data_IF_066478542402
#
_entry.id   IF_066478542402
#
_cell.length_a   1.000
_cell.length_b   1.000
_cell.length_c   1.000
_cell.angle_alpha   90.00
_cell.angle_beta   90.00
_cell.angle_gamma   90.00
#
_symmetry.space_group_name_H-M   'P 1'
#
loop_
_entity.id
_entity.type
_entity.pdbx_description
1 polymer ?
#
# COMPACT_ATOMS: atom_id res chain seq x y z
N UNK A 1 8.48 69.84 45.91
CA UNK A 1 9.89 69.94 45.54
C UNK A 1 10.43 68.42 44.86
N UNK A 2 10.47 68.68 43.53
CA UNK A 2 11.59 67.98 43.23
C UNK A 2 12.30 68.86 43.06
N UNK A 3 13.97 68.57 42.61
CA UNK A 3 14.55 67.77 41.87
C UNK A 3 15.42 66.51 41.98
N UNK A 4 16.27 65.83 41.86
CA UNK A 4 17.37 66.05 40.94
C UNK A 4 17.99 64.47 40.63
N UNK A 5 17.33 63.31 39.77
CA UNK A 5 18.32 62.87 38.74
C UNK A 5 19.60 62.58 38.51
N UNK A 6 19.72 61.28 38.25
CA UNK A 6 20.86 60.28 38.16
C UNK A 6 20.89 59.69 36.76
N UNK A 7 20.35 60.76 35.51
CA UNK A 7 20.95 59.85 34.19
C UNK A 7 22.45 59.56 34.34
N UNK A 8 22.36 58.39 33.73
CA UNK A 8 23.97 57.67 33.08
C UNK A 8 22.97 57.09 32.11
N UNK A 9 23.18 57.82 30.57
CA UNK A 9 24.43 58.22 30.24
C UNK A 9 24.86 57.20 29.03
N UNK A 10 24.07 56.20 28.52
CA UNK A 10 24.69 56.02 27.12
C UNK A 10 24.10 56.53 26.05
N UNK A 11 25.26 57.37 25.35
CA UNK A 11 24.88 57.87 24.49
C UNK A 11 25.80 57.39 23.30
N UNK A 12 24.95 56.26 22.63
CA UNK A 12 25.28 55.79 21.24
C UNK A 12 24.28 56.09 20.24
N UNK A 13 24.51 56.66 19.23
CA UNK A 13 23.68 57.24 18.23
C UNK A 13 21.86 56.82 17.65
N UNK A 14 21.67 57.50 18.16
CA UNK A 14 20.57 58.36 17.49
C UNK A 14 18.80 57.19 17.28
N UNK A 15 18.13 56.87 18.15
CA UNK A 15 16.80 56.74 18.74
C UNK A 15 16.58 56.50 19.78
N UNK A 16 15.26 57.52 20.25
CA UNK A 16 14.58 58.04 21.46
C UNK A 16 13.54 56.48 21.50
N UNK A 17 13.38 55.85 23.01
CA UNK A 17 11.81 54.86 23.46
C UNK A 17 10.84 55.55 22.23
N UNK A 18 10.30 56.59 22.15
CA UNK A 18 9.30 56.51 21.90
C UNK A 18 9.60 56.73 20.02
N UNK A 19 10.66 56.86 19.17
CA UNK A 19 10.36 56.26 18.54
C UNK A 19 10.39 55.35 17.80
N UNK A 20 11.23 54.53 18.52
CA UNK A 20 10.95 52.65 18.40
C UNK A 20 9.67 52.43 18.53
N UNK A 21 9.01 52.80 19.60
CA UNK A 21 7.19 52.22 19.85
C UNK A 21 6.57 52.61 19.14
N UNK A 22 7.05 54.08 18.52
CA UNK A 22 5.60 54.78 16.65
C UNK A 22 6.39 53.58 16.31
N UNK A 23 7.59 53.38 15.49
CA UNK A 23 8.21 52.85 14.79
C UNK A 23 7.73 51.14 14.35
N UNK A 24 7.69 50.78 15.52
CA UNK A 24 6.90 49.12 15.95
C UNK A 24 5.38 49.07 15.71
N UNK A 25 4.55 49.88 16.39
CA UNK A 25 3.12 50.22 15.68
C UNK A 25 3.07 50.70 14.32
N UNK A 26 3.47 50.87 13.52
CA UNK A 26 3.64 51.57 12.23
C UNK A 26 3.60 50.32 11.29
N UNK A 27 4.57 49.71 11.76
CA UNK A 27 5.32 48.08 11.34
C UNK A 27 5.00 46.80 12.11
N UNK A 28 3.84 46.87 12.03
CA UNK A 28 3.16 45.31 12.51
C UNK A 28 3.77 43.73 12.78
N UNK A 29 4.76 43.92 11.12
CA UNK A 29 5.17 42.61 10.45
C UNK A 29 6.42 42.94 10.90
N UNK A 30 7.21 43.99 11.57
CA UNK A 30 8.96 43.98 11.59
C UNK A 30 9.74 42.96 12.29
N UNK A 31 8.76 42.04 13.22
CA UNK A 31 9.31 41.22 13.57
C UNK A 31 9.41 39.88 12.69
N UNK A 32 8.52 39.56 11.73
CA UNK A 32 8.66 38.70 10.89
C UNK A 32 9.26 38.94 10.14
N UNK A 33 9.85 39.98 9.58
CA UNK A 33 10.88 40.41 8.49
C UNK A 33 12.57 40.27 9.18
N UNK A 34 12.08 40.20 10.72
CA UNK A 34 13.71 40.51 11.45
C UNK A 34 13.77 39.53 12.58
N UNK A 35 13.49 37.68 11.94
CA UNK A 35 13.11 36.76 13.25
C UNK A 35 13.97 36.94 14.39
N UNK A 36 15.38 36.91 13.65
CA UNK A 36 16.80 36.73 14.58
C UNK A 36 16.89 37.77 15.96
N UNK A 37 16.06 39.00 15.56
CA UNK A 37 16.13 39.61 16.66
C UNK A 37 15.24 39.74 17.93
N UNK A 38 13.95 38.75 17.59
CA UNK A 38 12.95 37.95 18.76
C UNK A 38 14.21 36.88 19.37
N UNK A 39 15.05 36.25 18.81
CA UNK A 39 15.86 35.34 19.72
C UNK A 39 16.78 35.68 20.93
N UNK A 40 16.98 37.26 20.82
CA UNK A 40 18.22 37.90 21.37
C UNK A 40 17.66 38.68 22.25
N UNK A 41 16.29 38.93 22.04
CA UNK A 41 15.32 39.95 23.09
C UNK A 41 14.91 39.22 24.25
N UNK A 42 15.19 40.03 25.39
CA UNK A 42 15.28 39.43 26.86
C UNK A 42 13.70 40.33 26.91
N UNK A 43 12.59 39.96 26.68
CA UNK A 43 11.40 40.53 27.55
C UNK A 43 10.85 39.83 28.57
N UNK A 44 10.88 40.59 29.93
CA UNK A 44 10.38 39.98 31.45
C UNK A 44 8.77 40.17 30.93
N UNK A 45 8.06 39.20 31.08
CA UNK A 45 6.65 38.74 30.98
C UNK A 45 6.30 39.52 32.81
N UNK A 46 5.86 40.73 32.57
CA UNK A 46 4.99 41.50 33.43
C UNK A 46 2.89 40.63 32.92
N UNK A 47 3.04 39.40 33.78
CA UNK A 47 1.51 39.09 33.58
C UNK A 47 0.33 40.33 33.29
N UNK A 48 -0.32 40.63 32.49
CA UNK A 48 -1.41 40.79 31.76
C UNK A 48 -1.77 41.07 29.87
N UNK A 49 -1.95 40.09 29.67
CA UNK A 49 -3.51 40.32 28.70
C UNK A 49 -2.58 40.02 27.24
N UNK A 50 -2.77 39.10 26.56
CA UNK A 50 -3.58 38.91 25.30
C UNK A 50 -2.31 39.45 24.09
N UNK A 51 -0.97 39.19 23.91
CA UNK A 51 -0.45 39.28 22.99
C UNK A 51 0.23 37.71 23.10
N UNK A 52 -0.45 37.01 22.44
CA UNK A 52 0.52 34.99 22.08
C UNK A 52 1.53 35.42 21.58
N UNK A 53 2.42 34.63 21.94
CA UNK A 53 4.48 35.12 21.61
C UNK A 53 4.52 34.39 20.45
N UNK A 54 5.22 34.91 20.21
CA UNK A 54 5.88 34.11 18.74
C UNK A 54 6.22 32.93 18.79
N UNK A 55 7.31 32.87 19.97
CA UNK A 55 7.72 31.42 20.61
C UNK A 55 7.10 30.69 20.60
N UNK A 56 5.84 30.82 22.14
CA UNK A 56 4.68 29.79 21.75
C UNK A 56 3.85 29.51 20.50
N UNK A 57 3.57 30.25 19.63
CA UNK A 57 3.41 29.87 18.46
C UNK A 57 3.99 29.24 17.57
N UNK A 58 5.20 28.81 17.90
CA UNK A 58 6.43 28.30 17.11
C UNK A 58 6.79 27.14 17.96
N UNK A 59 6.76 26.90 18.80
CA UNK A 59 6.34 25.66 19.90
C UNK A 59 5.46 25.14 19.61
N UNK A 60 4.18 25.45 19.30
CA UNK A 60 3.06 24.85 18.90
C UNK A 60 2.69 24.08 17.66
N UNK A 61 3.26 24.71 16.85
CA UNK A 61 3.55 24.48 15.32
C UNK A 61 4.89 23.32 15.29
N UNK A 62 5.88 23.35 16.04
CA UNK A 62 6.74 22.08 15.71
C UNK A 62 6.23 21.02 16.13
N UNK A 63 5.08 21.13 18.10
CA UNK A 63 4.50 20.42 18.42
C UNK A 63 3.36 19.64 17.23
N UNK A 64 2.19 20.32 16.69
CA UNK A 64 1.46 20.01 15.79
C UNK A 64 2.20 18.90 14.60
N UNK A 65 3.17 19.62 13.83
CA UNK A 65 4.43 18.67 12.83
C UNK A 65 4.88 17.62 13.70
N UNK A 66 5.36 17.19 14.70
CA UNK A 66 5.66 16.24 15.42
C UNK A 66 4.62 15.38 15.42
N UNK A 67 3.45 15.96 15.70
CA UNK A 67 2.56 14.51 16.03
C UNK A 67 1.85 14.18 14.45
N UNK A 68 2.19 15.11 13.48
CA UNK A 68 1.52 14.84 12.04
C UNK A 68 2.72 13.44 12.07
N UNK A 69 4.14 14.16 11.89
CA UNK A 69 4.92 12.82 11.80
C UNK A 69 5.05 11.74 12.64
N UNK A 70 4.87 11.61 14.31
CA UNK A 70 4.31 10.87 14.55
C UNK A 70 3.00 9.97 13.98
N UNK A 71 2.12 10.56 13.53
CA UNK A 71 1.01 9.76 13.44
C UNK A 71 1.71 9.43 11.87
N UNK A 72 2.33 9.80 10.46
CA UNK A 72 2.96 8.67 9.51
C UNK A 72 3.67 7.51 9.50
N UNK A 73 4.67 8.06 10.46
CA UNK A 73 5.58 7.04 11.06
C UNK A 73 4.64 5.76 11.46
N UNK A 74 3.92 6.11 12.44
CA UNK A 74 2.95 4.77 12.46
C UNK A 74 1.81 4.32 11.51
N UNK A 75 1.62 4.75 11.03
CA UNK A 75 1.12 4.03 9.41
C UNK A 75 1.82 3.88 8.89
N UNK A 76 3.37 3.89 8.51
CA UNK A 76 4.37 3.64 7.53
C UNK A 76 4.65 2.09 8.40
N UNK A 77 4.38 1.95 9.77
CA UNK A 77 5.36 0.85 10.66
C UNK A 77 3.91 0.10 10.87
N UNK A 78 2.74 0.39 10.40
CA UNK A 78 1.53 -0.34 10.52
C UNK A 78 1.32 -1.52 9.56
N UNK A 79 1.77 -0.51 8.30
CA UNK A 79 2.23 -1.14 6.54
C UNK A 79 2.68 -1.84 6.53
N UNK A 80 4.25 -1.89 7.17
CA UNK A 80 4.92 -2.92 7.27
C UNK A 80 4.73 -4.36 7.97
N UNK A 81 4.22 -4.18 8.81
CA UNK A 81 3.84 -5.27 9.96
C UNK A 81 2.07 -5.97 8.74
N UNK A 82 1.69 -5.10 8.56
CA UNK A 82 0.68 -5.64 7.55
C UNK A 82 1.38 -6.61 5.95
N UNK A 83 2.41 -5.91 5.63
CA UNK A 83 3.43 -6.52 4.71
C UNK A 83 3.61 -7.77 5.09
N UNK A 84 4.06 -7.64 6.73
CA UNK A 84 5.42 -8.80 6.88
C UNK A 84 4.54 -10.00 7.21
N UNK A 85 2.97 -9.96 7.39
CA UNK A 85 2.42 -10.82 7.91
C UNK A 85 1.62 -11.38 6.30
N UNK A 86 1.27 -10.45 5.81
CA UNK A 86 1.01 -11.33 3.88
C UNK A 86 1.94 -12.06 3.60
N UNK A 87 3.66 -11.79 3.26
CA UNK A 87 4.48 -12.34 3.30
C UNK A 87 4.84 -13.76 4.06
N UNK A 88 4.40 -13.57 5.48
CA UNK A 88 4.44 -14.96 6.05
C UNK A 88 3.97 -16.21 5.72
N UNK A 89 2.17 -15.67 5.41
CA UNK A 89 1.21 -16.27 5.05
C UNK A 89 1.14 -16.74 3.32
N UNK A 90 1.97 -16.36 2.37
CA UNK A 90 2.54 -16.47 1.39
C UNK A 90 3.58 -17.86 1.31
N UNK A 91 4.50 -17.76 2.44
CA UNK A 91 5.40 -18.41 2.50
C UNK A 91 5.12 -20.18 2.83
N UNK A 92 4.26 -19.89 4.08
CA UNK A 92 3.36 -21.06 4.15
C UNK A 92 2.76 -22.13 2.80
N UNK A 93 2.12 -20.70 1.93
CA UNK A 93 1.82 -21.55 0.75
C UNK A 93 2.89 -22.17 -0.12
N UNK A 94 4.09 -21.30 -0.38
CA UNK A 94 5.22 -21.33 -1.09
C UNK A 94 5.70 -23.01 -0.47
N UNK A 95 5.94 -23.28 0.88
CA UNK A 95 6.31 -24.24 1.74
C UNK A 95 5.45 -25.47 1.10
N UNK A 96 4.31 -25.19 1.30
CA UNK A 96 3.11 -26.55 0.75
C UNK A 96 3.48 -26.42 -0.89
N UNK A 97 3.19 -25.76 -1.50
CA UNK A 97 3.50 -25.96 -3.15
C UNK A 97 4.97 -26.97 -3.21
N UNK A 98 5.82 -26.25 -2.52
CA UNK A 98 7.56 -27.11 -2.90
C UNK A 98 7.48 -28.35 -2.35
N UNK A 99 7.04 -28.48 -1.52
CA UNK A 99 6.30 -30.13 -0.74
C UNK A 99 6.04 -31.19 -1.57
N UNK A 100 4.96 -30.58 -2.35
CA UNK A 100 3.85 -31.74 -2.99
C UNK A 100 4.72 -32.60 -3.44
N UNK A 101 3.96 -33.59 -4.06
CA UNK A 101 4.64 -34.74 -4.63
C UNK A 101 3.53 -35.40 -5.37
N UNK A 102 2.50 -35.00 -5.48
CA UNK A 102 1.13 -35.09 -6.47
C UNK A 102 0.85 -33.48 -6.44
N UNK A 103 0.48 -33.74 -8.27
CA UNK A 103 0.24 -32.35 -8.94
C UNK A 103 -1.61 -32.50 -8.52
N UNK A 104 -2.48 -33.83 -8.44
CA UNK A 104 -3.90 -33.63 -8.14
C UNK A 104 -4.32 -32.99 -6.50
N UNK A 105 -3.41 -33.90 -5.73
CA UNK A 105 -3.13 -33.44 -4.86
C UNK A 105 -3.38 -31.63 -4.07
N UNK A 106 -2.18 -31.03 -4.79
CA UNK A 106 -2.05 -30.10 -5.16
C UNK A 106 -3.21 -29.20 -5.50
N UNK A 107 -3.64 -28.83 -6.69
CA UNK A 107 -4.65 -28.69 -6.79
C UNK A 107 -5.68 -28.79 -6.41
N UNK A 108 -6.39 -29.55 -5.39
CA UNK A 108 -7.35 -29.83 -4.84
C UNK A 108 -7.37 -29.38 -3.78
N UNK A 109 -6.07 -28.82 -2.54
CA UNK A 109 -5.85 -28.46 -1.56
C UNK A 109 -5.33 -27.02 -1.40
N UNK A 110 -4.69 -27.03 -2.58
CA UNK A 110 -3.82 -25.27 -2.82
C UNK A 110 -4.93 -23.99 -2.73
N UNK A 111 -6.32 -23.98 -3.31
CA UNK A 111 -7.24 -23.43 -3.42
C UNK A 111 -8.24 -22.94 -1.50
N UNK A 112 -8.29 -24.47 -0.88
CA UNK A 112 -8.59 -24.32 0.64
C UNK A 112 -7.71 -23.19 1.18
N UNK A 113 -6.46 -23.62 1.07
CA UNK A 113 -5.82 -23.10 2.37
C UNK A 113 -5.02 -20.99 1.36
N UNK A 114 -5.26 -20.96 0.39
CA UNK A 114 -5.55 -19.92 -0.24
C UNK A 114 -6.54 -18.76 -0.14
N UNK A 115 -7.82 -19.23 0.00
CA UNK A 115 -8.82 -19.09 0.76
C UNK A 115 -8.76 -18.38 2.23
N UNK A 116 -8.58 -19.61 2.68
CA UNK A 116 -8.31 -19.41 4.31
C UNK A 116 -7.21 -18.41 4.76
N UNK A 117 -6.21 -18.39 3.99
CA UNK A 117 -5.05 -17.42 4.68
C UNK A 117 -5.13 -15.69 3.59
N UNK A 118 -5.96 -16.06 2.55
CA UNK A 118 -5.83 -14.36 2.18
C UNK A 118 -7.43 -13.74 2.01
N UNK A 119 -8.49 -14.81 2.94
CA UNK A 119 -9.90 -14.19 2.77
C UNK A 119 -10.36 -14.17 1.48
N UNK A 120 -10.34 -14.88 0.65
CA UNK A 120 -10.36 -15.10 -0.43
C UNK A 120 -11.71 -15.48 -0.59
N UNK A 121 -13.00 -15.26 -1.40
CA UNK A 121 -14.44 -15.87 -1.64
C UNK A 121 -14.35 -17.32 -2.73
N UNK A 122 -13.12 -16.94 -3.70
CA UNK A 122 -13.04 -18.31 -4.77
C UNK A 122 -11.62 -18.01 -4.94
N UNK A 123 -10.88 -19.40 -5.41
CA UNK A 123 -9.42 -19.57 -5.61
C UNK A 123 -9.90 -20.64 -6.71
N UNK A 124 -9.87 -20.27 -8.25
CA UNK A 124 -10.05 -21.55 -9.06
C UNK A 124 -8.72 -21.63 -9.75
N UNK A 125 -8.15 -22.51 -10.16
CA UNK A 125 -6.72 -23.74 -10.89
C UNK A 125 -7.19 -23.89 -12.10
N UNK A 126 -6.56 -23.34 -13.18
CA UNK A 126 -7.16 -24.47 -14.09
C UNK A 126 -5.68 -24.68 -15.26
N UNK A 127 -5.37 -25.69 -15.62
CA UNK A 127 -4.70 -25.64 -16.83
C UNK A 127 -5.46 -26.13 -17.98
N UNK A 128 -4.27 -26.11 -19.32
CA UNK A 128 -4.95 -25.65 -20.26
C UNK A 128 -4.69 -27.96 -20.93
N UNK A 129 -5.00 -27.72 -22.05
CA UNK A 129 -4.91 -29.30 -22.53
C UNK A 129 -4.94 -30.08 -21.80
N UNK A 130 -6.26 -30.53 -22.13
CA UNK A 130 -6.18 -32.22 -21.73
C UNK A 130 -5.61 -33.10 -21.90
N UNK A 131 -4.78 -33.39 -22.95
CA UNK A 131 -4.28 -34.52 -22.95
C UNK A 131 -2.62 -34.48 -22.67
N UNK A 132 -2.08 -33.08 -21.80
CA UNK A 132 -1.06 -32.57 -21.39
C UNK A 132 -0.87 -33.90 -20.18
N UNK A 133 -2.19 -33.72 -19.10
CA UNK A 133 -2.62 -34.12 -18.01
C UNK A 133 -3.40 -35.20 -18.02
N UNK A 134 -2.88 -36.12 -18.38
CA UNK A 134 -4.38 -37.61 -18.45
C UNK A 134 -4.30 -37.97 -17.00
N UNK A 135 -3.26 -38.06 -15.86
CA UNK A 135 -3.95 -38.39 -14.83
C UNK A 135 -5.05 -37.13 -13.87
N UNK A 136 -5.40 -35.75 -14.31
CA UNK A 136 -5.60 -34.76 -13.72
C UNK A 136 -7.36 -34.92 -14.18
N UNK A 137 -8.22 -34.64 -12.81
CA UNK A 137 -9.66 -34.70 -12.81
C UNK A 137 -10.08 -33.54 -14.21
N UNK A 138 -10.79 -33.86 -14.86
CA UNK A 138 -11.37 -33.05 -16.20
C UNK A 138 -12.27 -31.65 -15.03
N UNK A 139 -12.26 -31.48 -14.12
CA UNK A 139 -12.36 -30.52 -13.55
C UNK A 139 -11.31 -29.02 -13.34
N UNK A 140 -10.36 -29.51 -12.94
CA UNK A 140 -8.96 -28.95 -13.42
C UNK A 140 -8.53 -28.81 -14.68
N UNK A 141 -9.46 -28.74 -16.02
CA UNK A 141 -9.05 -28.80 -17.16
C UNK A 141 -10.13 -27.59 -17.99
N UNK A 142 -9.71 -26.84 -18.88
CA UNK A 142 -10.26 -26.04 -19.41
C UNK A 142 -9.64 -26.14 -20.73
N UNK A 143 -10.83 -26.35 -21.78
CA UNK A 143 -10.24 -26.16 -23.43
C UNK A 143 -9.98 -25.09 -23.99
N UNK A 144 -8.74 -25.07 -25.13
CA UNK A 144 -8.53 -23.89 -25.21
C UNK A 144 -9.30 -22.84 -26.83
N UNK A 145 -10.16 -24.15 -27.05
CA UNK A 145 -11.25 -23.94 -28.33
C UNK A 145 -12.11 -23.29 -27.67
N UNK A 146 -12.69 -22.98 -26.37
CA UNK A 146 -13.62 -22.39 -25.90
C UNK A 146 -13.27 -20.66 -26.46
N UNK A 147 -14.20 -20.31 -26.28
CA UNK A 147 -14.28 -18.79 -26.86
C UNK A 147 -13.70 -18.00 -25.44
N UNK A 148 -14.62 -18.24 -24.74
CA UNK A 148 -14.07 -17.53 -23.21
C UNK A 148 -12.45 -17.94 -22.67
N UNK A 149 -12.26 -18.98 -23.12
CA UNK A 149 -11.01 -19.35 -22.95
C UNK A 149 -9.79 -18.62 -23.68
N UNK A 150 -10.19 -18.46 -25.14
CA UNK A 150 -9.14 -17.62 -25.89
C UNK A 150 -9.54 -16.37 -25.70
N UNK A 151 -10.64 -15.61 -25.11
CA UNK A 151 -10.94 -14.01 -24.91
C UNK A 151 -10.06 -13.84 -23.68
N UNK A 152 -9.75 -15.23 -22.53
CA UNK A 152 -8.54 -14.73 -21.50
C UNK A 152 -7.45 -14.64 -21.55
N UNK A 153 -7.21 -15.90 -22.23
CA UNK A 153 -5.65 -16.00 -23.35
C UNK A 153 -5.33 -14.48 -23.47
N UNK A 154 -6.30 -13.98 -24.67
CA UNK A 154 -5.84 -12.82 -25.38
C UNK A 154 -5.76 -11.45 -24.35
N UNK A 155 -6.11 -11.55 -23.38
CA UNK A 155 -6.21 -10.66 -22.14
C UNK A 155 -4.97 -10.55 -21.44
N UNK A 156 -4.72 -11.70 -21.11
CA UNK A 156 -2.93 -12.07 -20.38
C UNK A 156 -2.44 -12.68 -20.83
N UNK A 157 -2.15 -11.81 -22.45
CA UNK A 157 -1.19 -11.51 -23.20
C UNK A 157 -0.31 -10.61 -23.19
N UNK A 158 1.18 -11.26 -22.87
CA UNK A 158 2.26 -10.27 -21.79
C UNK A 158 1.73 -9.98 -20.54
N UNK A 159 0.90 -10.21 -19.80
CA UNK A 159 0.80 -9.60 -17.87
C UNK A 159 1.44 -11.04 -17.36
N UNK A 160 1.97 -10.41 -16.48
CA UNK A 160 2.30 -11.77 -15.51
C UNK A 160 1.38 -11.63 -14.36
N UNK A 161 0.14 -10.93 -13.96
CA UNK A 161 -0.88 -10.28 -13.22
C UNK A 161 -2.07 -9.94 -13.81
N UNK A 162 -3.21 -9.65 -13.89
CA UNK A 162 -4.30 -9.28 -14.71
C UNK A 162 -5.24 -9.18 -13.74
N UNK A 163 -5.62 -7.63 -13.11
CA UNK A 163 -6.44 -7.08 -11.96
C UNK A 163 -7.68 -6.70 -12.60
N UNK A 164 -8.59 -7.01 -11.67
CA UNK A 164 -10.41 -6.14 -11.97
C UNK A 164 -10.98 -6.10 -10.89
N UNK A 165 -11.38 -4.75 -10.85
CA UNK A 165 -12.19 -4.12 -10.11
C UNK A 165 -13.20 -3.56 -10.31
N UNK A 166 -14.37 -3.58 -10.87
CA UNK A 166 -15.34 -5.02 -10.75
C UNK A 166 -14.84 -6.53 -11.36
N UNK A 167 -15.54 -7.57 -11.29
CA UNK A 167 -14.82 -8.42 -11.71
C UNK A 167 -15.58 -8.73 -12.96
N UNK A 168 -14.43 -8.79 -14.38
CA UNK A 168 -16.07 -8.84 -15.78
C UNK A 168 -16.82 -10.26 -15.57
N UNK A 169 -17.39 -10.30 -16.38
CA UNK A 169 -18.62 -11.11 -16.76
C UNK A 169 -17.75 -12.69 -17.01
N UNK A 170 -17.03 -12.11 -18.02
CA UNK A 170 -15.74 -13.36 -18.77
C UNK A 170 -15.27 -14.13 -17.69
N UNK A 171 -14.37 -13.34 -16.34
CA UNK A 171 -14.11 -14.26 -16.02
C UNK A 171 -14.79 -15.19 -14.75
N UNK A 172 -16.07 -14.23 -14.47
CA UNK A 172 -17.09 -14.92 -13.71
C UNK A 172 -17.56 -16.14 -14.68
N UNK A 173 -17.94 -16.41 -15.79
CA UNK A 173 -18.48 -17.42 -16.31
C UNK A 173 -17.06 -18.53 -16.52
N UNK A 174 -15.92 -17.79 -16.43
CA UNK A 174 -15.10 -19.21 -16.12
C UNK A 174 -14.82 -20.15 -14.92
N UNK A 175 -15.24 -19.32 -13.65
CA UNK A 175 -15.13 -20.16 -12.48
C UNK A 175 -15.85 -21.40 -12.01
N UNK A 176 -15.24 -22.52 -11.37
CA UNK A 176 -15.81 -23.38 -11.27
C UNK A 176 -17.85 -23.08 -10.49
N UNK A 177 -17.46 -22.31 -9.17
CA UNK A 177 -18.38 -22.22 -8.56
C UNK A 177 -19.13 -20.86 -8.97
N UNK A 178 -20.68 -21.23 -9.34
CA UNK A 178 -21.82 -20.43 -10.37
C UNK A 178 -22.40 -19.65 -7.96
N UNK A 179 -21.60 -20.25 -7.36
CA UNK A 179 -22.76 -20.09 -6.21
C UNK A 179 -22.12 -18.63 -5.42
N UNK A 180 -21.03 -18.31 -6.00
CA UNK A 180 -20.10 -17.26 -5.62
C UNK A 180 -21.34 -15.49 -6.27
N UNK A 181 -21.74 -15.23 -5.42
CA UNK A 181 -22.86 -14.21 -5.91
C UNK A 181 -22.29 -12.48 -5.63
N UNK A 182 -21.32 -12.10 -5.53
CA UNK A 182 -20.78 -10.73 -5.56
C UNK A 182 -19.56 -10.63 -5.63
N UNK A 183 -19.11 -10.88 -6.71
CA UNK A 183 -17.58 -10.98 -6.78
C UNK A 183 -17.18 -9.21 -6.84
N UNK A 184 -16.30 -8.84 -6.05
CA UNK A 184 -15.94 -7.27 -5.85
C UNK A 184 -14.73 -6.70 -7.12
N UNK A 185 -13.35 -7.76 -6.68
CA UNK A 185 -12.13 -7.71 -6.91
C UNK A 185 -11.55 -9.25 -7.39
N UNK A 186 -10.53 -9.14 -8.18
CA UNK A 186 -9.89 -10.37 -8.80
C UNK A 186 -8.66 -9.92 -9.30
N UNK A 187 -7.39 -11.23 -9.03
CA UNK A 187 -6.59 -11.32 -10.03
C UNK A 187 -6.47 -12.53 -10.29
N UNK A 188 -5.89 -12.59 -11.34
CA UNK A 188 -5.90 -13.61 -12.95
C UNK A 188 -4.15 -13.49 -12.81
N UNK A 189 -3.27 -14.83 -12.48
CA UNK A 189 -2.38 -15.16 -12.49
C UNK A 189 -1.70 -16.31 -13.67
N UNK A 190 -0.97 -15.87 -14.90
CA UNK A 190 -1.13 -16.82 -16.20
C UNK A 190 -0.34 -17.77 -15.27
N UNK A 191 -0.21 -19.16 -15.40
CA UNK A 191 0.72 -20.56 -15.80
C UNK A 191 1.32 -20.59 -16.57
N UNK A 192 3.36 -20.20 -16.33
CA UNK A 192 3.92 -19.92 -17.87
C UNK A 192 4.59 -21.32 -17.59
N UNK A 193 5.19 -21.88 -19.10
CA UNK A 193 6.37 -22.69 -18.97
C UNK A 193 8.02 -21.47 -19.23
N UNK A 194 8.78 -22.46 -19.22
CA UNK A 194 10.33 -21.93 -19.24
C UNK A 194 10.39 -21.25 -20.86
N UNK A 195 9.50 -21.40 -21.84
CA UNK A 195 9.75 -21.06 -22.64
C UNK A 195 8.32 -20.13 -22.57
N UNK A 196 7.58 -19.52 -22.08
CA UNK A 196 6.57 -18.45 -21.76
C UNK A 196 5.32 -18.74 -22.42
N UNK A 197 5.12 -20.14 -22.68
CA UNK A 197 4.06 -20.26 -22.99
C UNK A 197 2.78 -20.84 -22.06
N UNK A 198 1.08 -20.07 -22.12
CA UNK A 198 0.47 -20.58 -21.47
C UNK A 198 0.08 -21.82 -20.77
N UNK A 199 0.33 -22.74 -20.02
CA UNK A 199 0.03 -24.10 -19.12
C UNK A 199 -1.03 -23.59 -18.74
N UNK A 200 -1.65 -22.49 -18.18
CA UNK A 200 -2.95 -22.36 -17.24
C UNK A 200 -3.11 -21.13 -16.66
N UNK A 201 -3.98 -20.84 -15.26
CA UNK A 201 -3.75 -19.58 -14.83
C UNK A 201 -4.64 -20.01 -13.31
N UNK A 202 -4.00 -19.06 -12.52
CA UNK A 202 -4.97 -18.97 -11.18
C UNK A 202 -5.57 -17.92 -11.21
N UNK A 203 -7.24 -18.35 -10.23
CA UNK A 203 -8.28 -17.15 -10.37
C UNK A 203 -8.29 -16.74 -9.37
N UNK A 204 -7.78 -15.46 -8.71
CA UNK A 204 -8.26 -15.09 -7.05
C UNK A 204 -9.41 -14.09 -7.40
N UNK A 205 -10.35 -14.59 -6.06
CA UNK A 205 -11.68 -13.92 -6.42
C UNK A 205 -11.81 -13.53 -4.99
N UNK A 206 -12.11 -12.18 -4.60
CA UNK A 206 -12.55 -11.26 -3.28
C UNK A 206 -13.91 -10.69 -3.18
N UNK A 207 -14.23 -11.22 -2.12
CA UNK A 207 -15.51 -10.36 -2.30
C UNK A 207 -15.72 -9.04 -2.18
N UNK A 208 -14.79 -8.05 -1.38
CA UNK A 208 -14.36 -6.70 -1.50
C UNK A 208 -13.39 -6.48 -2.38
N UNK A 209 -13.63 -4.94 -3.11
CA UNK A 209 -14.15 -4.42 -4.37
C UNK A 209 -12.56 -3.56 -3.98
N UNK A 210 -11.96 -3.66 -2.66
CA UNK A 210 -10.57 -3.01 -2.49
C UNK A 210 -9.41 -3.79 -1.82
N UNK A 211 -10.09 -5.38 -2.10
CA UNK A 211 -9.14 -5.90 -1.62
C UNK A 211 -7.94 -6.09 -3.11
N UNK A 212 -8.19 -6.59 -4.48
CA UNK A 212 -7.37 -6.10 -5.27
C UNK A 212 -7.81 -4.94 -6.05
N UNK A 213 -6.49 -4.18 -6.16
CA UNK A 213 -6.78 -2.33 -6.73
C UNK A 213 -5.71 -2.76 -7.52
N UNK A 214 -6.04 -1.76 -8.82
CA UNK A 214 -5.23 -2.01 -9.94
C UNK A 214 -3.65 -1.07 -9.77
N UNK A 215 -3.82 -0.20 -8.90
CA UNK A 215 -2.77 0.46 -8.37
C UNK A 215 -1.61 -0.39 -7.55
N UNK A 216 -2.29 -1.23 -6.95
CA UNK A 216 -1.52 -2.57 -6.14
C UNK A 216 0.09 -3.24 -6.87
N UNK A 217 1.29 -3.81 -6.13
CA UNK A 217 2.09 -3.89 -6.32
C UNK A 217 1.71 -5.44 -6.59
N UNK A 218 2.07 -6.06 -7.60
CA UNK A 218 1.57 -7.58 -8.07
C UNK A 218 2.62 -9.11 -7.35
N UNK A 219 3.99 -7.90 -7.41
CA UNK A 219 5.49 -8.80 -7.26
C UNK A 219 5.01 -10.36 -6.83
N UNK A 220 4.40 -10.37 -5.33
CA UNK A 220 4.04 -11.49 -4.16
C UNK A 220 2.61 -12.42 -5.02
N UNK A 221 1.98 -11.92 -6.13
CA UNK A 221 1.17 -12.59 -6.79
C UNK A 221 2.14 -13.13 -8.00
N UNK A 222 2.84 -12.24 -8.41
CA UNK A 222 3.73 -13.09 -9.70
C UNK A 222 4.40 -13.97 -9.32
N UNK A 223 5.18 -13.87 -7.95
CA UNK A 223 6.01 -14.86 -7.11
C UNK A 223 4.96 -16.61 -6.79
N UNK A 224 3.24 -16.01 -6.77
CA UNK A 224 3.04 -17.37 -6.63
C UNK A 224 2.32 -18.33 -7.94
N UNK A 225 2.16 -17.41 -9.01
CA UNK A 225 1.83 -18.03 -10.28
C UNK A 225 3.38 -18.00 -10.65
N UNK A 226 4.10 -17.83 -10.79
CA UNK A 226 5.85 -18.24 -11.21
C UNK A 226 5.91 -19.76 -10.27
N UNK A 227 5.78 -19.72 -9.08
CA UNK A 227 6.32 -21.36 -8.03
C UNK A 227 5.08 -22.37 -8.93
N UNK A 228 3.84 -22.14 -8.88
CA UNK A 228 3.03 -22.79 -9.40
C UNK A 228 3.30 -23.48 -10.71
N UNK A 229 3.72 -22.00 -11.57
CA UNK A 229 4.06 -22.89 -13.23
C UNK A 229 5.25 -23.84 -12.66
N UNK A 230 6.54 -23.64 -12.10
CA UNK A 230 7.61 -24.09 -11.83
C UNK A 230 7.47 -25.58 -10.92
N UNK A 231 6.51 -25.71 -10.63
CA UNK A 231 5.97 -26.96 -9.69
C UNK A 231 5.72 -27.76 -10.57
N UNK A 232 4.10 -27.25 -11.30
CA UNK A 232 3.38 -27.90 -12.55
C UNK A 232 3.99 -28.73 -13.73
N UNK A 233 5.54 -27.52 -13.89
CA UNK A 233 6.25 -28.18 -14.87
C UNK A 233 7.18 -29.45 -14.15
N UNK A 234 7.28 -29.28 -13.56
CA UNK A 234 8.65 -30.50 -12.15
C UNK A 234 7.25 -31.84 -12.74
N UNK A 235 5.95 -31.44 -12.43
CA UNK A 235 5.05 -32.73 -12.59
C UNK A 235 5.19 -33.30 -13.82
N UNK A 236 4.90 -32.22 -15.11
CA UNK A 236 5.27 -32.80 -16.38
C UNK A 236 6.40 -33.96 -16.54
N UNK A 237 7.57 -33.79 -16.36
CA UNK A 237 8.99 -34.21 -16.55
C UNK A 237 8.87 -35.19 -15.49
N UNK A 238 8.56 -35.38 -14.70
CA UNK A 238 8.18 -36.89 -13.45
C UNK A 238 7.81 -38.18 -14.10
#
# INVERSE_FOLDING_TARGET
>A
MNPVNSKQKNAVMGVTEAEVSDFLRTHPDFFERHLALLTELVIPHSARGRTVSLLERQVVALRDQLTIERKNLKGLVNAALDNTRLQQRLQKCFELIARSDDLHILLETLPSLLQAEFDLGVVDIRLLDGKTWPALSVEHMIARDDSRTEALIKRLAGKRCLIEAPVSDLLISLLKDDTFSNPGSCAVLPMLTAEHSLMGWIILVAEDRDHYRPDMDTVLLEGLGGLLSATTQRFRLA
#
